data_IF_142048889898
#
_entry.id   IF_142048889898
#
_cell.length_a   1.000
_cell.length_b   1.000
_cell.length_c   1.000
_cell.angle_alpha   90.00
_cell.angle_beta   90.00
_cell.angle_gamma   90.00
#
_symmetry.space_group_name_H-M   'P 1'
#
loop_
_entity.id
_entity.type
_entity.pdbx_description
1 polymer ?
#
# COMPACT_ATOMS: atom_id res chain seq x y z
N UNK A 1 10.13 -14.07 5.39
CA UNK A 1 9.33 -13.10 5.59
C UNK A 1 8.07 -12.96 5.24
N UNK A 2 7.95 -12.26 6.40
CA UNK A 2 5.98 -12.07 6.53
C UNK A 2 5.20 -11.73 4.90
N UNK A 3 4.26 -11.76 4.39
CA UNK A 3 3.61 -10.82 3.51
C UNK A 3 2.39 -10.76 3.88
N UNK A 4 2.11 -9.33 4.32
CA UNK A 4 0.89 -9.05 4.47
C UNK A 4 -0.06 -8.09 4.06
N UNK A 5 -1.26 -8.09 3.85
CA UNK A 5 -2.38 -6.75 2.86
C UNK A 5 -3.13 -6.52 3.45
N UNK A 6 -3.00 -5.26 3.21
CA UNK A 6 -3.63 -3.83 3.49
C UNK A 6 -4.67 -3.69 2.67
N UNK A 7 -6.46 -4.14 3.48
CA UNK A 7 -7.61 -3.49 2.72
C UNK A 7 -8.59 -2.93 3.18
N UNK A 8 -9.56 -2.51 2.22
CA UNK A 8 -10.55 -1.42 3.41
C UNK A 8 -11.19 -0.64 2.28
N UNK A 9 -12.42 0.11 2.02
CA UNK A 9 -12.77 0.59 1.78
C UNK A 9 -12.11 1.86 1.47
N UNK A 10 -12.53 2.93 0.08
CA UNK A 10 -12.15 4.48 0.47
C UNK A 10 -12.83 5.12 1.36
N UNK A 11 -11.86 5.55 1.83
CA UNK A 11 -11.70 6.63 2.96
C UNK A 11 -11.53 6.10 4.50
N UNK A 12 -11.59 4.16 4.55
CA UNK A 12 -10.73 3.55 5.79
C UNK A 12 -9.77 3.89 6.52
N UNK A 13 -9.09 4.92 6.19
CA UNK A 13 -7.42 4.98 6.49
C UNK A 13 -6.53 4.12 5.75
N UNK A 14 -6.49 3.04 4.77
CA UNK A 14 -5.24 2.72 4.45
C UNK A 14 -4.03 3.06 4.20
N UNK A 15 -4.21 4.10 3.91
CA UNK A 15 -2.65 4.96 3.16
C UNK A 15 -2.48 5.42 4.68
N UNK A 16 -3.14 5.79 5.62
CA UNK A 16 -2.23 6.34 6.90
C UNK A 16 -1.89 5.07 7.46
N UNK A 17 -2.17 3.72 8.20
CA UNK A 17 -1.65 2.36 8.24
C UNK A 17 -0.38 2.13 7.54
N UNK A 18 -0.53 2.24 6.27
CA UNK A 18 1.00 2.33 5.18
C UNK A 18 1.56 2.94 5.66
N UNK A 19 1.38 4.25 5.96
CA UNK A 19 2.60 5.14 6.27
C UNK A 19 3.17 4.73 7.88
N UNK A 20 2.35 4.82 8.47
CA UNK A 20 2.60 3.92 9.89
C UNK A 20 3.60 3.03 10.02
N UNK A 21 3.61 2.24 8.90
CA UNK A 21 4.59 0.78 8.42
C UNK A 21 5.94 1.20 7.70
N UNK A 22 5.69 2.18 6.74
CA UNK A 22 7.10 2.75 6.75
C UNK A 22 7.25 3.50 7.90
N UNK A 23 6.95 4.31 8.85
CA UNK A 23 7.92 4.84 9.59
C UNK A 23 8.57 3.83 11.18
N UNK A 24 8.06 2.73 10.58
CA UNK A 24 8.84 1.41 11.37
C UNK A 24 10.05 1.04 10.92
N UNK A 25 10.02 1.05 9.14
CA UNK A 25 11.06 0.75 8.71
C UNK A 25 10.18 -0.61 7.85
N UNK A 26 9.19 -0.93 7.65
CA UNK A 26 8.93 -1.82 6.80
C UNK A 26 8.92 -1.74 5.69
N UNK A 27 8.73 -2.60 4.78
CA UNK A 27 8.56 -2.01 3.12
C UNK A 27 7.32 -2.16 3.12
N UNK A 28 6.78 -1.19 1.87
CA UNK A 28 4.96 -1.24 1.60
C UNK A 28 4.79 -1.39 0.21
N UNK A 29 4.43 -1.72 -0.15
CA UNK A 29 4.19 -1.90 -1.66
C UNK A 29 2.66 -1.35 -2.37
N UNK A 30 2.47 -0.57 -3.24
CA UNK A 30 1.24 0.15 -3.01
C UNK A 30 0.93 -0.46 -4.92
N UNK A 31 -0.45 -1.46 -4.90
CA UNK A 31 -0.97 -1.94 -5.51
C UNK A 31 -1.87 -1.31 -6.82
N UNK A 32 -2.66 -0.24 -6.49
CA UNK A 32 -2.71 0.35 -7.04
C UNK A 32 -1.75 1.83 -8.00
N UNK A 33 -1.19 1.93 -7.67
CA UNK A 33 -0.22 2.66 -8.08
C UNK A 33 0.62 1.53 -9.06
N UNK A 34 1.58 0.55 -8.51
CA UNK A 34 1.90 -0.27 -9.95
C UNK A 34 1.09 -0.90 -11.40
N UNK A 35 -0.36 -0.97 -10.60
CA UNK A 35 -0.95 -1.28 -11.44
C UNK A 35 -1.54 -0.27 -12.84
N UNK A 36 -1.61 1.43 -12.02
CA UNK A 36 -1.41 2.85 -13.15
C UNK A 36 -0.65 2.49 -13.53
N UNK A 37 0.97 2.07 -13.38
CA UNK A 37 2.07 2.37 -14.28
C UNK A 37 1.85 1.50 -15.45
N UNK A 38 1.06 0.38 -15.59
CA UNK A 38 0.95 -0.75 -16.32
C UNK A 38 -0.01 -0.46 -17.70
N UNK A 39 -0.92 0.44 -17.10
CA UNK A 39 -1.83 0.90 -18.23
C UNK A 39 -1.10 2.14 -19.12
N UNK A 40 0.53 2.54 -19.00
CA UNK A 40 0.64 3.92 -19.58
C UNK A 40 2.03 2.85 -20.48
N UNK A 41 1.90 1.59 -20.96
CA UNK A 41 2.72 1.35 -21.71
C UNK A 41 2.38 1.11 -23.33
#
# INVERSE_FOLDING_TARGET
MLKAAITGNIGSGKTTVCSIFKSLGVPVFYADTEAKRLYRD
#
